data_IF_955524638796
#
_entry.id   IF_955524638796
#
_cell.length_a   1.000
_cell.length_b   1.000
_cell.length_c   1.000
_cell.angle_alpha   90.00
_cell.angle_beta   90.00
_cell.angle_gamma   90.00
#
_symmetry.space_group_name_H-M   'P 1'
#
loop_
_entity.id
_entity.type
_entity.pdbx_description
1 polymer ?
#
# COMPACT_ATOMS: atom_id res chain seq x y z
N UNK A 1 14.90 -5.29 -9.75
CA UNK A 1 13.54 -5.37 -10.78
C UNK A 1 12.67 -4.80 -10.75
N UNK A 2 12.46 -4.07 -9.67
CA UNK A 2 11.73 -2.78 -8.96
C UNK A 2 11.36 -1.61 -9.59
N UNK A 3 12.75 -1.11 -9.97
CA UNK A 3 12.88 -0.30 -10.49
C UNK A 3 12.56 0.46 -12.03
N UNK A 4 12.36 -0.90 -12.43
CA UNK A 4 12.01 -0.96 -14.36
C UNK A 4 10.66 -0.87 -14.00
N UNK A 5 9.85 -1.56 -13.56
CA UNK A 5 8.18 -1.44 -13.34
C UNK A 5 7.68 -0.03 -12.82
N UNK A 6 8.21 0.33 -12.22
CA UNK A 6 8.02 1.84 -11.45
C UNK A 6 8.43 2.65 -12.99
N UNK A 7 9.53 2.56 -13.66
CA UNK A 7 9.64 3.22 -14.67
C UNK A 7 8.45 3.09 -15.37
N UNK A 8 7.97 2.32 -16.26
CA UNK A 8 7.12 1.83 -17.13
C UNK A 8 5.77 2.19 -16.99
N UNK A 9 5.44 2.54 -15.51
CA UNK A 9 4.18 3.17 -14.94
C UNK A 9 4.51 4.56 -14.95
N UNK A 10 5.30 5.28 -14.88
CA UNK A 10 5.30 6.56 -14.77
C UNK A 10 5.48 6.97 -16.11
N UNK A 11 6.12 6.56 -17.48
CA UNK A 11 5.90 6.87 -19.03
C UNK A 11 3.94 6.42 -19.02
N UNK A 12 3.61 5.99 -18.89
CA UNK A 12 2.13 5.20 -18.94
C UNK A 12 1.31 5.99 -18.79
N UNK A 13 1.20 7.09 -17.30
CA UNK A 13 0.75 8.12 -16.74
C UNK A 13 0.71 9.43 -17.67
N UNK A 14 2.12 9.38 -18.02
CA UNK A 14 2.35 10.99 -18.80
C UNK A 14 1.56 11.12 -20.20
N UNK A 15 1.33 9.95 -21.04
CA UNK A 15 0.84 9.54 -22.05
C UNK A 15 -0.27 9.29 -22.24
N UNK A 16 -1.52 9.13 -20.88
CA UNK A 16 -2.81 8.67 -20.96
C UNK A 16 -3.43 9.94 -20.53
N UNK A 17 -3.06 10.75 -20.25
CA UNK A 17 -3.53 11.92 -19.10
C UNK A 17 -4.70 11.63 -18.13
N UNK A 18 -3.99 10.13 -17.66
CA UNK A 18 -4.59 9.39 -16.46
C UNK A 18 -4.09 10.58 -15.25
N UNK A 19 -5.11 10.25 -13.97
CA UNK A 19 -4.98 11.10 -12.59
C UNK A 19 -4.04 10.15 -12.01
N UNK A 20 -3.83 8.99 -11.85
CA UNK A 20 -3.48 8.19 -11.12
C UNK A 20 -2.92 6.56 -11.77
N UNK A 21 -2.22 6.17 -11.50
CA UNK A 21 -1.91 4.75 -12.00
C UNK A 21 -1.70 3.34 -11.00
N UNK A 22 -2.27 2.51 -10.87
CA UNK A 22 -2.04 1.38 -9.77
C UNK A 22 -1.50 0.32 -10.31
N UNK A 23 -0.52 -0.04 -9.27
CA UNK A 23 -0.34 -1.54 -9.44
C UNK A 23 -0.16 -2.45 -8.37
N UNK A 24 -0.52 -4.08 -8.35
CA UNK A 24 -0.54 -4.74 -7.77
C UNK A 24 0.37 -5.95 -7.43
N UNK A 25 1.32 -5.56 -6.19
CA UNK A 25 2.32 -6.26 -5.82
C UNK A 25 2.41 -7.47 -5.27
N UNK A 26 2.51 -8.69 -5.78
CA UNK A 26 2.05 -9.93 -4.44
C UNK A 26 2.85 -10.67 -4.98
N UNK A 27 4.06 -11.63 -4.04
CA UNK A 27 4.54 -12.37 -3.67
C UNK A 27 4.02 -13.87 -4.29
N UNK A 28 3.86 -14.32 -5.24
CA UNK A 28 3.55 -15.70 -5.63
C UNK A 28 5.00 -15.91 -5.26
N UNK A 29 4.29 -17.38 -5.11
CA UNK A 29 5.33 -18.31 -4.86
C UNK A 29 5.65 -18.79 -3.40
N UNK A 30 4.87 -19.50 -2.27
CA UNK A 30 5.18 -20.21 -1.32
C UNK A 30 3.65 -20.84 -0.32
N UNK A 31 2.65 -21.72 -0.60
CA UNK A 31 1.59 -22.38 0.06
C UNK A 31 1.78 -21.87 1.25
N UNK A 32 2.62 -21.47 2.16
CA UNK A 32 2.51 -21.80 3.41
C UNK A 32 3.22 -20.25 3.86
N UNK A 33 3.25 -19.44 3.49
CA UNK A 33 3.76 -17.94 4.25
C UNK A 33 2.47 -17.19 3.75
N UNK A 34 2.10 -16.45 4.97
CA UNK A 34 0.88 -15.39 5.10
C UNK A 34 1.47 -14.38 3.67
N UNK A 35 0.46 -14.69 3.20
CA UNK A 35 0.63 -13.53 2.13
C UNK A 35 0.47 -12.01 2.07
N UNK A 36 1.57 -11.43 2.16
CA UNK A 36 1.33 -9.78 2.31
C UNK A 36 0.86 -8.98 0.95
N UNK A 37 0.04 -8.32 0.46
CA UNK A 37 -0.12 -8.24 -0.87
C UNK A 37 0.09 -6.60 -0.49
N UNK A 38 0.73 -6.08 -1.59
CA UNK A 38 0.51 -4.30 -1.66
C UNK A 38 0.28 -4.12 -3.11
N UNK A 39 -0.43 -3.22 -2.77
CA UNK A 39 -1.27 -2.29 -4.07
C UNK A 39 -0.35 -0.55 -3.47
N UNK A 40 -0.04 -0.33 -4.88
CA UNK A 40 0.47 1.47 -4.93
C UNK A 40 -0.34 1.85 -5.59
N UNK A 41 -0.36 2.69 -5.48
CA UNK A 41 -1.30 3.99 -6.34
C UNK A 41 -0.15 4.89 -6.81
N UNK A 42 0.35 5.34 -8.02
CA UNK A 42 1.27 6.73 -8.70
C UNK A 42 0.35 7.37 -9.02
N UNK A 43 1.02 8.71 -8.48
CA UNK A 43 0.13 10.31 -8.55
C UNK A 43 1.01 10.80 -9.27
N UNK A 44 0.43 11.80 -10.51
CA UNK A 44 1.59 12.63 -11.84
C UNK A 44 2.65 13.46 -10.96
N UNK A 45 2.47 13.93 -9.78
CA UNK A 45 3.56 14.27 -8.79
C UNK A 45 4.62 13.74 -8.19
N UNK A 46 4.43 12.72 -9.01
CA UNK A 46 5.80 11.73 -8.23
C UNK A 46 5.50 10.74 -6.72
N UNK A 47 4.02 11.21 -6.29
CA UNK A 47 3.85 10.68 -4.74
C UNK A 47 3.73 9.44 -4.95
N UNK A 48 3.27 8.98 -4.09
CA UNK A 48 2.93 7.87 -3.75
C UNK A 48 1.86 6.59 -2.61
N UNK A 49 1.22 6.52 -2.87
CA UNK A 49 0.32 5.83 -2.10
C UNK A 49 0.51 4.14 -2.00
N UNK A 50 0.82 4.02 -0.97
CA UNK A 50 1.24 2.54 -1.01
C UNK A 50 0.06 2.00 0.25
N UNK A 51 -0.34 0.52 0.22
CA UNK A 51 -1.96 -0.13 1.12
C UNK A 51 -0.97 -1.35 1.33
N UNK A 52 -0.34 -1.81 2.33
CA UNK A 52 -0.06 -3.59 2.63
C UNK A 52 -1.51 -3.64 3.20
N UNK A 53 -1.39 -5.42 2.75
CA UNK A 53 -2.76 -5.97 3.35
C UNK A 53 -2.00 -7.31 3.56
N UNK A 54 -2.53 -8.25 4.62
CA UNK A 54 -2.34 -9.22 5.23
C UNK A 54 -3.11 -10.45 4.70
N UNK A 55 -3.00 -11.32 3.39
CA UNK A 55 -4.16 -12.09 2.54
C UNK A 55 -5.04 -12.64 3.38
N UNK A 56 -5.41 -12.68 5.01
CA UNK A 56 -6.47 -12.90 5.61
C UNK A 56 -7.53 -11.94 5.03
N UNK A 57 -7.29 -10.66 4.48
CA UNK A 57 -8.28 -10.05 4.54
C UNK A 57 -8.95 -10.11 3.06
N UNK A 58 -10.45 -10.61 2.91
CA UNK A 58 -10.94 -9.92 2.08
C UNK A 58 -10.45 -9.71 0.39
N UNK A 59 -10.81 -9.84 -0.55
CA UNK A 59 -9.62 -9.51 -1.60
C UNK A 59 -10.78 -7.75 -2.22
N UNK A 60 -12.02 -8.03 -1.85
CA UNK A 60 -13.03 -6.54 -1.84
C UNK A 60 -13.16 -5.46 -1.63
N UNK A 61 -12.90 -6.33 0.02
CA UNK A 61 -12.67 -5.14 1.22
C UNK A 61 -11.21 -4.33 1.02
N UNK A 62 -9.76 -5.02 0.60
CA UNK A 62 -8.49 -4.60 0.31
C UNK A 62 -8.78 -3.38 -1.20
N UNK A 63 -9.66 -3.61 -1.77
CA UNK A 63 -10.45 -3.09 -3.33
C UNK A 63 -10.67 -1.50 -2.37
N UNK A 64 -11.94 -2.07 -2.32
CA UNK A 64 -12.83 -0.45 -1.50
C UNK A 64 -11.80 0.40 -0.36
N UNK A 65 -11.27 -0.28 0.78
CA UNK A 65 -10.00 0.65 0.94
C UNK A 65 -9.06 1.03 0.25
N UNK A 66 -8.35 0.75 -0.10
CA UNK A 66 -7.33 0.92 -1.17
C UNK A 66 -8.19 2.26 -2.54
N UNK A 67 -9.31 2.18 -2.66
CA UNK A 67 -10.04 3.01 -3.65
C UNK A 67 -10.28 4.53 -2.88
N UNK A 68 -10.79 4.47 -1.81
CA UNK A 68 -10.98 5.29 -0.27
C UNK A 68 -10.00 6.11 -0.44
N UNK A 69 -9.29 5.44 0.11
CA UNK A 69 -7.81 6.31 0.41
C UNK A 69 -7.47 7.11 -0.98
N UNK A 70 -7.63 6.74 -2.27
CA UNK A 70 -7.01 7.42 -3.09
C UNK A 70 -7.81 8.79 -3.74
N UNK A 71 -9.78 8.36 -3.06
CA UNK A 71 -10.14 9.21 -3.31
C UNK A 71 -9.80 10.20 -2.28
N UNK A 72 -9.81 10.01 -1.38
CA UNK A 72 -9.19 10.96 -0.26
C UNK A 72 -8.29 12.00 -0.25
N UNK A 73 -6.85 11.33 -1.32
CA UNK A 73 -5.71 11.80 -1.13
C UNK A 73 -4.73 11.35 -0.66
N UNK A 74 -4.81 10.52 0.10
CA UNK A 74 -4.10 9.75 1.00
C UNK A 74 -2.42 9.54 0.14
N UNK A 75 -1.29 10.10 1.18
CA UNK A 75 -0.08 9.38 0.52
C UNK A 75 1.06 8.96 1.54
N UNK A 76 1.82 8.16 1.12
CA UNK A 76 2.80 7.58 1.77
C UNK A 76 2.31 5.89 2.19
N UNK A 77 2.85 5.37 3.11
CA UNK A 77 2.86 4.02 3.26
C UNK A 77 1.56 3.75 4.70
N UNK A 78 0.26 2.71 4.30
CA UNK A 78 -0.17 2.42 5.13
C UNK A 78 -0.29 0.77 4.96
N UNK A 79 -0.69 0.13 6.46
CA UNK A 79 -1.17 -1.15 6.48
C UNK A 79 -2.22 -1.62 6.38
N UNK A 80 -3.15 -1.71 6.36
CA UNK A 80 -4.51 -2.13 6.66
C UNK A 80 -4.56 -3.25 7.45
N UNK A 81 -5.23 -2.93 8.74
CA UNK A 81 -5.30 -3.60 9.97
C UNK A 81 -6.54 -4.39 10.52
N UNK A 82 -7.62 -3.80 9.54
CA UNK A 82 -9.05 -4.62 10.03
C UNK A 82 -9.74 -3.90 9.03
N UNK A 83 -10.93 -4.47 8.43
CA UNK A 83 -12.03 -4.45 8.06
C UNK A 83 -13.22 -4.89 8.41
N UNK A 84 -14.13 -4.14 8.68
CA UNK A 84 -15.44 -4.32 9.93
C UNK A 84 -16.62 -4.31 8.10
N UNK A 85 -17.45 -4.65 8.60
CA UNK A 85 -18.80 -4.67 7.56
C UNK A 85 -19.41 -3.14 7.33
N UNK A 86 -19.89 -2.92 6.32
CA UNK A 86 -20.39 -1.68 5.78
C UNK A 86 -18.84 0.09 5.52
N UNK A 87 -18.00 -0.98 5.08
CA UNK A 87 -16.82 -0.64 4.34
C UNK A 87 -15.50 0.45 5.23
N UNK A 88 -15.53 -0.34 6.51
CA UNK A 88 -15.51 0.37 7.97
C UNK A 88 -13.89 -0.56 7.66
N UNK A 89 -12.88 0.75 7.50
CA UNK A 89 -11.45 0.28 7.57
C UNK A 89 -10.46 0.84 8.78
N UNK A 90 -9.83 0.39 9.34
CA UNK A 90 -8.60 0.73 10.31
C UNK A 90 -6.88 0.73 9.49
N UNK A 91 -6.62 1.70 9.60
CA UNK A 91 -5.06 1.86 8.83
C UNK A 91 -3.88 2.15 10.24
N UNK A 92 -2.97 1.37 10.27
CA UNK A 92 -1.86 2.09 10.74
C UNK A 92 -0.81 2.44 9.98
N UNK A 93 0.15 3.43 10.40
CA UNK A 93 1.14 3.75 9.63
C UNK A 93 2.82 2.39 9.23
N UNK A 94 2.35 2.36 8.00
CA UNK A 94 3.57 1.21 7.30
C UNK A 94 5.05 1.99 7.77
N UNK A 95 5.66 1.59 9.08
CA UNK A 95 7.49 1.84 9.06
C UNK A 95 8.17 1.24 8.37
N UNK A 96 8.71 1.47 7.08
CA UNK A 96 8.90 0.52 6.19
C UNK A 96 10.43 0.48 7.16
N UNK A 97 10.84 -0.15 7.84
CA UNK A 97 11.95 -0.47 8.29
C UNK A 97 12.86 -0.29 7.98
N UNK A 98 13.95 0.92 8.19
CA UNK A 98 15.35 0.79 7.87
C UNK A 98 15.96 0.90 9.81
N UNK A 99 15.58 -0.40 9.45
CA UNK A 99 15.94 -1.20 11.11
C UNK A 99 17.65 -0.68 10.77
N UNK A 100 17.96 0.58 11.46
CA UNK A 100 19.37 0.53 12.52
C UNK A 100 18.98 0.87 13.54
N UNK A 101 18.96 -0.25 14.34
CA UNK A 101 19.09 -0.15 16.05
C UNK A 101 19.37 1.18 16.68
N UNK A 102 18.39 0.85 17.30
CA UNK A 102 17.76 1.88 19.00
C UNK A 102 16.83 2.04 19.35
N UNK A 103 17.16 0.70 20.07
CA UNK A 103 16.56 0.24 21.57
C UNK A 103 15.10 1.20 21.95
N UNK A 104 14.55 0.17 22.44
CA UNK A 104 12.94 0.51 23.29
C UNK A 104 13.89 1.28 24.12
N UNK A 105 13.18 2.71 24.71
CA UNK A 105 13.01 3.59 26.24
C UNK A 105 11.56 3.52 26.32
N UNK A 106 10.66 3.03 27.18
CA UNK A 106 9.20 3.60 27.08
C UNK A 106 9.42 5.04 28.22
N UNK A 107 8.43 5.90 27.70
CA UNK A 107 8.33 6.85 28.28
C UNK A 107 6.97 7.36 29.27
N UNK A 108 7.04 6.83 30.45
CA UNK A 108 5.56 7.05 32.00
C UNK A 108 6.46 8.15 32.13
N UNK A 109 5.24 9.51 31.77
CA UNK A 109 5.92 10.64 32.97
C UNK A 109 5.18 10.28 34.19
#
# INVERSE_FOLDING_TARGET
MAAAAAARVKSSIADQRAWAAIRVEGQGSRKDAVSTIRLVCHYPDSTELLLQVNSTAPTTDMCHAFLDLIIDGERGSLEMLHSEPGNQYSFGRLTIGIERSAKAESFVA
#
